data_IF_320618703899
#
_entry.id   IF_320618703899
#
_cell.length_a   1.000
_cell.length_b   1.000
_cell.length_c   1.000
_cell.angle_alpha   90.00
_cell.angle_beta   90.00
_cell.angle_gamma   90.00
#
_symmetry.space_group_name_H-M   'P 1'
#
loop_
_entity.id
_entity.type
_entity.pdbx_description
1 polymer ?
#
# COMPACT_ATOMS: atom_id res chain seq x y z
N UNK A 1 20.03 14.30 21.94
CA UNK A 1 20.16 15.34 20.51
C UNK A 1 18.59 15.70 19.93
N UNK A 2 18.12 17.11 20.44
CA UNK A 2 17.21 17.40 20.24
C UNK A 2 16.68 17.90 18.99
N UNK A 3 16.34 17.06 18.23
CA UNK A 3 15.62 17.81 16.58
C UNK A 3 14.70 18.25 16.59
N UNK A 4 15.13 19.35 16.02
CA UNK A 4 13.74 20.33 15.30
C UNK A 4 12.88 19.69 14.89
N UNK A 5 11.20 19.62 15.28
CA UNK A 5 10.67 19.25 14.43
C UNK A 5 10.62 20.17 12.95
N UNK A 6 10.35 18.89 11.90
CA UNK A 6 9.90 19.90 10.39
C UNK A 6 8.96 20.40 10.51
N UNK A 7 9.16 21.56 10.22
CA UNK A 7 7.68 22.33 9.35
C UNK A 7 6.79 21.61 8.52
N UNK A 8 5.31 21.89 8.59
CA UNK A 8 4.84 21.08 7.20
C UNK A 8 5.18 20.61 5.73
N UNK A 9 5.20 22.17 5.61
CA UNK A 9 6.32 21.98 4.35
C UNK A 9 7.33 21.43 3.99
N UNK A 10 8.22 21.60 5.16
CA UNK A 10 9.46 20.92 5.01
C UNK A 10 9.26 19.14 4.47
N UNK A 11 8.29 18.68 5.92
CA UNK A 11 8.28 17.33 5.46
C UNK A 11 7.64 17.31 4.11
N UNK A 12 6.54 17.82 3.96
CA UNK A 12 5.87 17.47 2.69
C UNK A 12 7.09 17.64 1.00
N UNK A 13 7.77 18.35 1.37
CA UNK A 13 9.03 18.78 0.37
C UNK A 13 10.16 16.90 0.28
N UNK A 14 10.11 16.96 1.56
CA UNK A 14 11.25 15.37 1.49
C UNK A 14 10.50 14.16 1.33
N UNK A 15 9.16 13.85 1.73
CA UNK A 15 8.37 13.15 1.15
C UNK A 15 8.41 13.03 -0.15
N UNK A 16 7.67 14.34 -1.11
CA UNK A 16 7.65 14.17 -2.14
C UNK A 16 9.03 14.27 -3.50
N UNK A 17 10.11 14.34 -2.56
CA UNK A 17 11.62 14.27 -3.23
C UNK A 17 11.86 12.97 -3.88
N UNK A 18 12.52 12.23 -4.75
CA UNK A 18 12.67 10.69 -4.32
C UNK A 18 14.17 10.64 -4.01
N UNK A 19 14.89 11.56 -3.81
CA UNK A 19 16.14 11.41 -2.91
C UNK A 19 16.17 11.89 -1.65
N UNK A 20 15.33 11.77 -1.12
CA UNK A 20 14.76 12.57 0.00
C UNK A 20 14.22 12.06 1.24
N UNK A 21 12.85 11.24 -0.06
CA UNK A 21 11.48 10.37 0.21
C UNK A 21 12.47 9.46 1.80
N UNK A 22 13.13 8.64 1.85
CA UNK A 22 13.72 7.98 2.62
C UNK A 22 13.89 8.45 4.16
N UNK A 23 14.29 9.80 4.12
CA UNK A 23 15.01 10.13 5.71
C UNK A 23 13.32 11.17 5.69
N UNK A 24 12.88 11.52 4.60
CA UNK A 24 11.14 12.01 5.49
C UNK A 24 10.50 11.19 5.65
N UNK A 25 10.34 9.90 5.57
CA UNK A 25 9.69 8.60 6.09
C UNK A 25 9.81 8.47 7.31
N UNK A 26 11.36 8.52 7.92
CA UNK A 26 12.31 8.37 8.75
C UNK A 26 11.80 9.62 9.96
N UNK A 27 11.91 10.62 9.23
CA UNK A 27 11.25 11.97 10.09
C UNK A 27 10.07 12.17 10.58
N UNK A 28 9.24 11.52 9.39
CA UNK A 28 7.62 11.69 9.84
C UNK A 28 7.65 10.68 10.98
N UNK A 29 8.06 9.70 11.21
CA UNK A 29 8.05 8.62 11.85
C UNK A 29 8.67 8.81 12.96
N UNK A 30 9.80 9.68 13.15
CA UNK A 30 10.34 9.70 14.31
C UNK A 30 9.30 11.21 15.44
N UNK A 31 8.73 11.51 14.25
CA UNK A 31 7.89 12.92 15.19
C UNK A 31 6.38 12.39 15.35
N UNK A 32 6.34 11.05 15.27
CA UNK A 32 5.26 10.20 16.01
C UNK A 32 3.49 10.18 15.36
N UNK A 33 3.14 10.56 16.15
CA UNK A 33 1.05 10.70 16.14
C UNK A 33 0.98 12.52 15.52
N UNK A 34 1.62 13.07 15.90
CA UNK A 34 1.36 14.57 15.39
C UNK A 34 1.59 14.67 13.89
N UNK A 35 3.31 13.74 13.01
CA UNK A 35 3.01 13.41 11.64
C UNK A 35 2.19 12.72 11.40
N UNK A 36 1.93 11.36 11.73
CA UNK A 36 0.44 10.62 11.29
C UNK A 36 -0.65 11.53 10.76
N UNK A 37 -1.15 11.70 12.12
CA UNK A 37 -2.27 12.80 11.73
C UNK A 37 -2.22 14.02 10.89
N UNK A 38 -1.44 14.99 10.62
CA UNK A 38 -0.60 15.00 9.17
C UNK A 38 -1.18 14.33 7.78
N UNK A 39 -0.07 13.51 7.57
CA UNK A 39 -0.62 12.81 6.92
C UNK A 39 -1.68 12.64 6.34
N UNK A 40 -2.75 12.25 7.82
CA UNK A 40 -4.20 11.23 7.21
C UNK A 40 -4.64 12.57 6.93
N UNK A 41 -4.89 13.81 7.43
CA UNK A 41 -5.04 15.50 6.71
C UNK A 41 -4.64 15.59 5.20
N UNK A 42 -3.46 15.03 4.86
CA UNK A 42 -3.12 15.39 3.58
C UNK A 42 -3.24 14.06 2.49
N UNK A 43 -4.30 12.89 2.71
CA UNK A 43 -5.35 11.89 2.17
C UNK A 43 -6.62 12.71 1.90
N UNK A 44 -7.16 14.05 2.01
CA UNK A 44 -7.91 14.57 1.42
C UNK A 44 -7.50 15.74 1.30
N UNK A 45 -6.22 16.57 1.39
CA UNK A 45 -6.23 17.61 1.06
C UNK A 45 -4.51 17.70 1.36
N UNK A 46 -3.82 17.39 0.27
CA UNK A 46 -2.28 17.42 0.19
C UNK A 46 -2.22 18.75 -0.13
N UNK A 47 -0.48 19.50 0.47
CA UNK A 47 0.19 20.21 0.33
C UNK A 47 0.06 20.82 -1.23
N UNK A 48 -0.36 21.77 -2.07
CA UNK A 48 -0.24 22.19 -3.20
C UNK A 48 1.25 23.03 -4.06
N UNK A 49 2.39 22.91 -2.90
CA UNK A 49 3.31 23.31 -3.56
C UNK A 49 4.51 22.12 -3.47
N UNK A 50 4.20 20.64 -3.78
CA UNK A 50 4.95 19.70 -4.08
C UNK A 50 4.38 18.81 -5.55
N UNK A 51 5.28 18.19 -5.58
CA UNK A 51 4.58 16.57 -6.50
C UNK A 51 4.06 15.61 -5.66
N UNK A 52 2.64 15.92 -6.17
CA UNK A 52 1.43 14.99 -5.58
C UNK A 52 1.47 14.07 -5.51
N UNK A 53 2.19 13.00 -6.87
CA UNK A 53 2.09 11.75 -7.11
C UNK A 53 3.41 11.24 -6.08
N UNK A 54 4.30 12.10 -6.02
CA UNK A 54 6.11 11.69 -5.30
C UNK A 54 5.71 11.37 -3.71
N UNK A 55 5.10 12.59 -3.31
CA UNK A 55 3.57 12.60 -2.13
C UNK A 55 2.92 11.69 -1.41
N UNK A 56 2.32 11.03 -2.65
CA UNK A 56 1.63 10.33 -2.67
C UNK A 56 2.31 9.05 -2.08
N UNK A 57 3.07 8.55 -2.85
CA UNK A 57 4.02 7.23 -2.45
C UNK A 57 5.35 7.23 -1.51
N UNK A 58 5.22 8.90 -0.55
CA UNK A 58 5.78 9.29 0.32
C UNK A 58 5.23 8.51 1.65
N UNK A 59 3.80 9.22 1.25
CA UNK A 59 2.78 8.63 2.52
C UNK A 59 2.62 6.96 2.75
N UNK A 60 2.11 6.44 1.38
CA UNK A 60 2.45 5.16 1.54
C UNK A 60 3.37 4.46 2.64
N UNK A 61 4.73 4.73 2.07
CA UNK A 61 5.97 4.34 2.98
C UNK A 61 5.48 4.82 4.59
N UNK A 62 4.87 5.83 4.90
CA UNK A 62 5.06 6.29 6.19
C UNK A 62 3.58 5.52 6.69
N UNK A 63 2.55 5.31 6.37
CA UNK A 63 1.10 4.72 6.58
C UNK A 63 1.93 2.88 6.99
N UNK A 64 2.81 2.28 5.84
CA UNK A 64 2.78 1.16 5.84
C UNK A 64 3.89 1.01 7.27
N UNK A 65 4.58 1.84 7.71
CA UNK A 65 5.32 1.98 9.28
C UNK A 65 4.78 2.20 10.00
N UNK A 66 3.55 2.87 10.44
CA UNK A 66 2.20 3.02 11.24
C UNK A 66 1.82 1.75 11.28
N UNK A 67 1.45 1.33 10.02
CA UNK A 67 -0.14 0.04 9.99
C UNK A 67 -1.14 1.31 10.16
N UNK A 68 -1.45 2.66 10.05
CA UNK A 68 -2.52 3.56 10.16
C UNK A 68 -3.98 2.54 8.97
N UNK A 69 -5.13 2.38 10.46
CA UNK A 69 -6.28 1.89 9.45
C UNK A 69 -6.64 3.01 8.85
N UNK A 70 -6.83 4.01 8.98
CA UNK A 70 -7.38 5.54 8.58
C UNK A 70 -6.96 5.42 7.03
N UNK A 71 -5.49 5.13 6.95
CA UNK A 71 -5.58 5.55 5.27
C UNK A 71 -5.77 4.14 4.05
N UNK A 72 -6.71 3.22 5.15
CA UNK A 72 -6.68 2.07 4.29
C UNK A 72 -7.79 2.92 3.08
N UNK A 73 -8.59 3.43 2.90
CA UNK A 73 -9.54 4.31 1.22
C UNK A 73 -8.44 4.65 0.37
N UNK A 74 -7.39 5.39 1.30
CA UNK A 74 -6.35 6.18 0.57
C UNK A 74 -5.67 5.50 -0.28
N UNK A 75 -5.03 4.56 0.39
CA UNK A 75 -4.32 3.21 -0.23
C UNK A 75 -4.77 2.52 -1.08
N UNK A 76 -6.22 2.06 -1.32
CA UNK A 76 -7.13 1.33 -2.11
C UNK A 76 -7.17 2.27 -3.31
N UNK A 77 -7.16 3.57 -3.34
CA UNK A 77 -7.38 4.17 -4.41
C UNK A 77 -6.01 4.36 -5.29
N UNK A 78 -5.00 4.57 -4.52
CA UNK A 78 -3.82 4.72 -5.08
C UNK A 78 -2.53 3.61 -4.86
N UNK A 79 -3.28 2.37 -5.17
CA UNK A 79 -2.71 0.39 -4.81
C UNK A 79 -2.00 0.46 -6.23
N UNK A 80 -2.00 0.81 -7.01
CA UNK A 80 -1.25 0.88 -8.70
C UNK A 80 -0.45 1.88 -8.95
N UNK A 81 0.51 2.63 -7.77
CA UNK A 81 1.10 3.90 -7.78
C UNK A 81 2.45 3.21 -7.51
N UNK A 82 3.41 3.40 -8.41
CA UNK A 82 5.01 3.02 -8.98
C UNK A 82 5.68 3.49 -8.88
N UNK A 83 7.18 3.40 -8.48
CA UNK A 83 7.98 4.48 -9.05
C UNK A 83 8.69 4.62 -10.46
N UNK A 84 8.27 4.80 -11.18
CA UNK A 84 8.69 4.60 -12.79
C UNK A 84 7.97 3.43 -13.40
N UNK A 85 8.02 2.68 -14.85
CA UNK A 85 7.97 1.90 -15.20
C UNK A 85 8.89 0.75 -15.27
N UNK A 86 8.32 -0.01 -14.25
CA UNK A 86 9.11 -1.51 -14.54
C UNK A 86 8.77 -3.17 -15.36
N UNK A 87 8.93 -3.42 -16.87
CA UNK A 87 8.44 -4.06 -17.21
C UNK A 87 8.28 -5.63 -16.18
N UNK A 88 7.27 -6.03 -16.97
CA UNK A 88 6.86 -7.68 -16.06
C UNK A 88 7.50 -7.58 -14.62
N UNK A 89 6.50 -6.57 -13.66
CA UNK A 89 6.89 -6.79 -12.28
C UNK A 89 6.33 -8.07 -11.75
N UNK A 90 5.04 -7.86 -11.85
CA UNK A 90 4.51 -9.68 -12.08
C UNK A 90 5.21 -10.77 -11.49
N UNK A 91 6.01 -11.18 -12.76
CA UNK A 91 7.04 -11.98 -12.88
C UNK A 91 8.06 -12.26 -11.66
N UNK A 92 8.20 -11.09 -10.89
CA UNK A 92 9.66 -10.87 -9.92
C UNK A 92 9.08 -11.62 -8.70
N UNK A 93 9.83 -11.52 -7.94
CA UNK A 93 9.48 -12.62 -6.50
C UNK A 93 8.70 -11.21 -5.47
N UNK A 94 7.81 -11.86 -4.96
CA UNK A 94 6.85 -10.94 -3.93
C UNK A 94 7.51 -9.80 -3.79
N UNK A 95 8.88 -9.85 -2.78
CA UNK A 95 9.26 -8.87 -2.57
C UNK A 95 9.42 -7.71 -3.20
N UNK A 96 9.99 -7.97 -4.29
CA UNK A 96 9.97 -7.17 -5.63
C UNK A 96 9.13 -6.09 -5.82
N UNK A 97 7.67 -7.14 -5.98
CA UNK A 97 6.43 -6.44 -6.19
C UNK A 97 5.67 -5.55 -5.02
N UNK A 98 5.92 -5.90 -3.96
CA UNK A 98 5.80 -5.26 -2.43
C UNK A 98 6.89 -3.85 -2.59
N UNK A 99 8.34 -3.62 -2.95
CA UNK A 99 8.82 -2.83 -2.69
C UNK A 99 8.37 -2.15 -4.04
N UNK A 100 8.32 -2.40 -4.99
CA UNK A 100 7.45 -1.46 -6.36
C UNK A 100 6.13 -0.51 -6.14
N UNK A 101 5.64 -1.38 -5.44
CA UNK A 101 4.00 -1.16 -5.02
C UNK A 101 3.82 -0.72 -3.54
N UNK A 102 4.34 0.55 -3.25
CA UNK A 102 4.01 0.83 -1.90
C UNK A 102 3.03 0.89 -1.55
N UNK A 103 1.72 1.12 -1.93
CA UNK A 103 0.67 0.85 -1.25
C UNK A 103 -0.12 -0.29 -0.88
N UNK A 104 0.73 -1.58 -1.92
CA UNK A 104 0.46 -2.55 -1.31
C UNK A 104 1.01 -3.08 -0.53
N UNK A 105 2.15 -2.37 -0.21
CA UNK A 105 3.34 -3.01 0.78
C UNK A 105 2.40 -2.30 2.04
N UNK A 106 2.15 -1.46 1.89
CA UNK A 106 1.09 -0.92 2.86
C UNK A 106 0.19 -1.41 3.59
N UNK A 107 -1.14 -2.01 2.71
CA UNK A 107 -2.44 -2.51 3.15
C UNK A 107 -1.81 -4.17 3.27
N UNK A 108 -0.85 -4.95 2.93
CA UNK A 108 0.02 -5.77 3.79
C UNK A 108 0.06 -5.82 4.95
N UNK A 109 1.03 -4.69 5.46
CA UNK A 109 1.69 -4.66 6.90
C UNK A 109 0.10 -3.98 7.86
N UNK A 110 -0.76 -3.53 7.30
CA UNK A 110 -1.67 -2.84 7.95
C UNK A 110 -2.80 -4.22 8.66
N UNK A 111 -2.74 -5.53 7.39
CA UNK A 111 -3.00 -6.87 7.90
C UNK A 111 -4.60 -7.07 7.54
N UNK A 112 -4.70 -8.18 8.55
CA UNK A 112 -6.71 -8.19 7.73
C UNK A 112 -7.71 -6.87 7.96
N UNK A 113 -7.55 -5.70 8.64
CA UNK A 113 -8.70 -4.79 8.34
C UNK A 113 -8.41 -4.33 6.56
N UNK A 114 -7.23 -3.98 6.22
CA UNK A 114 -7.16 -3.82 5.04
C UNK A 114 -7.28 -4.86 3.76
N UNK A 115 -7.29 -5.69 3.98
CA UNK A 115 -7.61 -7.02 3.52
C UNK A 115 -9.41 -7.29 3.70
N UNK A 116 -10.00 -7.25 4.61
CA UNK A 116 -11.58 -7.46 4.33
C UNK A 116 -11.99 -5.87 3.74
N UNK A 117 -11.61 -4.59 3.76
CA UNK A 117 -11.74 -3.49 2.98
C UNK A 117 -11.65 -3.30 1.42
N UNK A 118 -10.22 -4.65 1.35
CA UNK A 118 -9.99 -4.85 -0.35
C UNK A 118 -11.05 -5.46 -0.86
N UNK A 119 -11.32 -6.77 -0.48
CA UNK A 119 -12.29 -7.79 -0.41
C UNK A 119 -13.86 -7.03 -1.18
N UNK A 120 -14.53 -6.08 0.37
CA UNK A 120 -15.35 -5.41 0.19
C UNK A 120 -15.26 -4.63 -1.13
N UNK A 121 -14.61 -4.25 -1.43
CA UNK A 121 -14.16 -3.03 -2.86
C UNK A 121 -14.28 -3.50 -3.47
N UNK A 122 -13.63 -5.12 -4.08
CA UNK A 122 -12.79 -5.56 -5.20
C UNK A 122 -13.82 -5.69 -6.62
N UNK A 123 -14.93 -5.71 -6.56
CA UNK A 123 -15.78 -5.71 -7.47
C UNK A 123 -15.99 -4.37 -8.43
N UNK A 124 -15.90 -3.09 -7.39
CA UNK A 124 -16.10 -2.00 -8.04
C UNK A 124 -14.79 -1.35 -8.16
N UNK A 125 -13.56 -2.01 -8.25
CA UNK A 125 -12.24 -1.82 -8.37
C UNK A 125 -12.43 -2.03 -9.90
N UNK A 126 -11.27 -0.98 -10.66
CA UNK A 126 -10.72 -1.13 -12.40
C UNK A 126 -10.13 -2.17 -12.30
N UNK A 127 -10.44 -2.94 -13.76
CA UNK A 127 -9.95 -4.48 -13.83
C UNK A 127 -7.98 -4.30 -13.57
N UNK A 128 -7.55 -3.20 -14.23
CA UNK A 128 -6.47 -2.80 -13.98
C UNK A 128 -5.63 -2.77 -12.61
N UNK A 129 -6.50 -2.73 -11.57
CA UNK A 129 -6.49 -2.72 -10.15
C UNK A 129 -6.10 -3.89 -9.51
N UNK A 130 -7.44 -4.60 -9.75
CA UNK A 130 -7.85 -6.12 -9.28
C UNK A 130 -6.34 -6.83 -8.77
N UNK A 131 -5.40 -6.99 -9.92
CA UNK A 131 -4.46 -7.72 -9.89
C UNK A 131 -3.89 -7.71 -8.28
N UNK A 132 -3.41 -5.89 -8.32
CA UNK A 132 -2.82 -5.36 -6.93
C UNK A 132 -3.50 -5.93 -5.72
N UNK A 133 -4.99 -6.07 -5.80
CA UNK A 133 -5.61 -6.40 -4.92
C UNK A 133 -5.76 -7.69 -4.24
N UNK A 134 -5.74 -8.46 -5.30
CA UNK A 134 -5.70 -10.13 -5.31
C UNK A 134 -4.48 -10.27 -4.03
N UNK A 135 -3.54 -9.79 -5.00
CA UNK A 135 -1.92 -9.56 -4.68
C UNK A 135 -2.29 -9.34 -2.66
N UNK A 136 -2.86 -8.11 -2.34
CA UNK A 136 -2.83 -7.88 -1.12
C UNK A 136 -3.55 -9.01 -0.58
N UNK A 137 -4.55 -9.45 -0.91
CA UNK A 137 -5.48 -10.47 -0.30
C UNK A 137 -4.62 -11.94 0.28
N UNK A 138 -4.06 -12.09 -0.75
CA UNK A 138 -2.64 -13.18 -0.70
C UNK A 138 -1.97 -12.95 0.31
N UNK A 139 -1.51 -11.77 0.67
CA UNK A 139 -0.31 -11.86 1.25
C UNK A 139 -0.73 -11.74 2.52
N UNK A 140 -2.13 -10.77 2.59
CA UNK A 140 -2.48 -10.87 4.67
C UNK A 140 -2.76 -12.39 4.90
N UNK A 141 -3.67 -12.88 4.08
CA UNK A 141 -3.59 -14.21 4.18
C UNK A 141 -4.81 -14.37 5.90
N UNK A 142 -5.84 -13.69 6.00
CA UNK A 142 -6.70 -13.86 6.59
C UNK A 142 -7.68 -15.07 6.36
N UNK A 143 -8.18 -15.44 6.98
CA UNK A 143 -9.06 -16.59 7.30
C UNK A 143 -10.35 -16.38 6.24
N UNK A 144 -10.80 -15.46 5.62
CA UNK A 144 -12.23 -15.06 5.00
C UNK A 144 -11.34 -14.82 3.41
N UNK A 145 -10.05 -14.29 3.38
CA UNK A 145 -9.61 -14.56 2.14
C UNK A 145 -9.65 -15.48 1.54
N UNK A 146 -9.81 -16.92 2.28
CA UNK A 146 -9.55 -18.30 1.47
C UNK A 146 -10.94 -18.45 0.37
N UNK A 147 -12.08 -17.92 0.95
CA UNK A 147 -13.51 -18.07 0.56
C UNK A 147 -13.34 -16.80 -1.07
N UNK A 148 -13.03 -15.69 -0.60
CA UNK A 148 -12.61 -14.66 -1.56
C UNK A 148 -11.94 -15.09 -2.48
N UNK A 149 -10.76 -15.73 -2.45
CA UNK A 149 -9.59 -15.89 -3.35
C UNK A 149 -10.22 -17.38 -4.32
N UNK A 150 -11.53 -18.36 -3.76
CA UNK A 150 -11.50 -19.09 -4.23
C UNK A 150 -12.88 -18.63 -5.40
N UNK A 151 -13.64 -17.65 -5.30
CA UNK A 151 -14.65 -17.05 -6.43
C UNK A 151 -13.23 -16.28 -7.40
N UNK A 152 -12.38 -16.11 -6.71
CA UNK A 152 -11.44 -15.51 -7.92
C UNK A 152 -10.79 -16.02 -9.10
N UNK A 153 -10.36 -17.38 -8.87
CA UNK A 153 -9.83 -18.41 -9.15
C UNK A 153 -10.59 -19.08 -10.57
N UNK A 154 -11.64 -18.86 -10.52
CA UNK A 154 -12.73 -19.39 -11.55
C UNK A 154 -12.65 -18.12 -12.99
N UNK A 155 -11.65 -17.01 -12.65
CA UNK A 155 -11.82 -15.60 -13.99
C UNK A 155 -10.46 -15.85 -14.50
N UNK A 156 -10.23 -15.86 -15.87
CA UNK A 156 -9.40 -16.30 -16.72
C UNK A 156 -8.49 -15.24 -16.89
N UNK A 157 -7.69 -14.78 -15.86
CA UNK A 157 -6.68 -13.68 -15.76
C UNK A 157 -5.15 -14.26 -14.91
N UNK A 158 -4.14 -13.29 -14.88
CA UNK A 158 -2.94 -13.43 -14.11
C UNK A 158 -3.83 -13.36 -12.87
N UNK A 159 -4.93 -12.77 -12.30
CA UNK A 159 -5.74 -12.94 -10.87
C UNK A 159 -5.35 -14.20 -10.38
N UNK A 160 -6.00 -15.09 -11.23
CA UNK A 160 -5.89 -17.21 -10.98
C UNK A 160 -4.59 -17.40 -10.86
N UNK A 161 -3.41 -16.80 -11.04
CA UNK A 161 -2.26 -17.56 -10.50
C UNK A 161 -1.74 -17.17 -9.34
N UNK A 162 -2.00 -16.21 -8.71
CA UNK A 162 -1.76 -15.48 -7.26
C UNK A 162 -2.89 -16.30 -6.59
N UNK A 163 -5.00 -16.34 -6.93
CA UNK A 163 -5.38 -16.44 -6.57
C UNK A 163 -4.91 -17.90 -5.49
N UNK A 164 -4.48 -18.74 -6.86
CA UNK A 164 -4.52 -20.35 -6.39
C UNK A 164 -3.43 -20.54 -5.67
N UNK A 165 -2.25 -19.95 -5.86
CA UNK A 165 -0.60 -19.84 -4.91
C UNK A 165 -1.06 -19.62 -3.60
N UNK A 166 -2.11 -18.88 -3.39
CA UNK A 166 -2.50 -18.21 -1.72
C UNK A 166 -2.93 -18.88 -0.98
N UNK A 167 -4.49 -19.36 -1.93
CA UNK A 167 -5.06 -21.04 -1.27
C UNK A 167 -4.23 -22.24 -0.66
N UNK A 168 -2.86 -22.10 -1.87
CA UNK A 168 -2.08 -23.75 -2.00
C UNK A 168 -1.28 -23.43 -0.32
N UNK A 169 -0.63 -22.05 -0.06
CA UNK A 169 0.01 -21.61 0.78
C UNK A 169 -0.77 -21.81 2.14
N UNK A 170 -2.35 -21.58 2.10
CA UNK A 170 -3.36 -21.69 3.49
C UNK A 170 -3.61 -22.83 3.73
N UNK A 171 -4.16 -23.47 2.78
CA UNK A 171 -4.33 -25.21 2.82
C UNK A 171 -3.03 -26.18 3.73
N UNK A 172 -2.10 -25.57 3.36
CA UNK A 172 -0.73 -26.29 4.25
C UNK A 172 -0.44 -25.93 6.06
N UNK A 173 -1.35 -24.91 6.09
CA UNK A 173 -1.06 -24.53 7.90
C UNK A 173 -2.52 -24.79 8.37
N UNK A 174 -3.26 -25.44 7.73
CA UNK A 174 -4.48 -26.14 8.71
C UNK A 174 -3.99 -27.98 9.06
#
# INVERSE_FOLDING_TARGET
>A
MGGQDLTDSELAKLLANYDTRAAGVERAVAQGPRAEQLLISWTLRAPSDVDFYQLRLGMADAFARWKTREAIPFLIENIDMQPGSRPNIWMKADSAVQAHFRAVNALIRIGPAAASEVMERFWTLPSSVRLHAVFVVAHVADPDSYYFLGEIIHQANLERYWAAEARRKMGRKQ
#
